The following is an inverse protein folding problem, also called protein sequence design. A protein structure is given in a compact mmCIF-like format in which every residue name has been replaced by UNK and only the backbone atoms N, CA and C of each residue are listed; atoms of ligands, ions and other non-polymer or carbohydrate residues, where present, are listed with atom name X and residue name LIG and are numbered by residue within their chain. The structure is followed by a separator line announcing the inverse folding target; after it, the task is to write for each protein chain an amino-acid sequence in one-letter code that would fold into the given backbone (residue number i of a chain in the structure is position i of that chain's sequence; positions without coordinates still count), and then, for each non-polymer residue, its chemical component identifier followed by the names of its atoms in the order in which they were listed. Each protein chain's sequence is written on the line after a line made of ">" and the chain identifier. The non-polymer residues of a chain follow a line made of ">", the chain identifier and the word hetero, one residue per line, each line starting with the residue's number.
data_IF_079345415962
#
_entry.id   IF_079345415962
#
_cell.length_a   1.000
_cell.length_b   1.000
_cell.length_c   1.000
_cell.angle_alpha   90.00
_cell.angle_beta   90.00
_cell.angle_gamma   90.00
#
_symmetry.space_group_name_H-M   'P 1'
#
loop_
_entity.id
_entity.type
_entity.pdbx_description
1 polymer ?
#
# COMPACT_ATOMS: atom_id res chain seq x y z
N UNK A 1 -3.89 20.56 22.67
CA UNK A 1 -4.34 20.43 21.12
C UNK A 1 -5.76 19.95 20.75
N UNK A 2 -6.65 21.17 20.44
CA UNK A 2 -8.35 20.78 20.05
C UNK A 2 -7.76 19.78 19.19
N UNK A 3 -8.74 18.41 19.66
CA UNK A 3 -9.24 17.76 18.58
C UNK A 3 -10.72 18.17 17.70
N UNK A 4 -10.66 18.86 16.54
CA UNK A 4 -11.51 19.03 15.30
C UNK A 4 -11.88 17.94 15.34
N UNK A 5 -13.21 17.24 15.22
CA UNK A 5 -13.68 15.96 14.80
C UNK A 5 -13.86 15.87 13.49
N UNK A 6 -13.68 15.11 12.26
CA UNK A 6 -13.89 15.88 10.94
C UNK A 6 -15.00 15.71 10.58
N UNK A 7 -15.51 15.25 11.33
CA UNK A 7 -17.55 15.52 11.64
C UNK A 7 -17.97 17.18 11.89
N UNK A 8 -17.51 17.64 12.88
CA UNK A 8 -17.60 18.83 13.34
C UNK A 8 -17.26 19.72 12.23
N UNK A 9 -15.94 19.80 11.87
CA UNK A 9 -15.62 20.58 10.66
C UNK A 9 -16.45 20.68 8.98
N UNK A 10 -17.16 19.40 9.21
CA UNK A 10 -18.31 19.48 8.09
C UNK A 10 -19.18 19.69 8.30
N UNK A 11 -20.23 19.54 9.85
CA UNK A 11 -21.40 20.32 9.97
C UNK A 11 -20.84 22.20 9.81
N UNK A 12 -19.60 22.37 9.75
CA UNK A 12 -19.23 24.23 9.97
C UNK A 12 -19.08 24.62 8.46
N UNK A 13 -18.60 23.98 7.59
CA UNK A 13 -18.26 23.61 6.45
C UNK A 13 -19.91 23.64 5.76
N UNK A 14 -20.95 23.06 6.15
CA UNK A 14 -22.55 22.89 5.88
C UNK A 14 -23.15 24.18 6.42
N UNK A 15 -22.88 24.65 7.32
CA UNK A 15 -23.31 26.10 8.05
C UNK A 15 -22.93 27.17 6.87
N UNK A 16 -21.66 26.96 5.82
CA UNK A 16 -21.70 28.18 5.50
C UNK A 16 -22.27 27.49 4.21
N UNK A 17 -23.49 27.60 3.93
CA UNK A 17 -24.27 26.70 2.90
C UNK A 17 -24.41 27.68 1.33
N UNK A 18 -24.85 27.01 0.78
CA UNK A 18 -25.06 27.08 -0.89
C UNK A 18 -25.57 28.77 -0.77
N UNK A 19 -26.19 29.31 -0.10
CA UNK A 19 -26.41 30.53 0.25
C UNK A 19 -25.59 31.57 0.26
N UNK A 20 -24.74 31.41 0.92
CA UNK A 20 -23.47 32.55 0.46
C UNK A 20 -22.14 32.32 -0.47
N UNK A 21 -22.28 31.25 -1.39
CA UNK A 21 -21.81 30.63 -2.51
C UNK A 21 -21.88 32.15 -3.58
N UNK A 22 -21.46 33.07 -3.47
CA UNK A 22 -21.65 34.35 -4.45
C UNK A 22 -20.83 33.55 -5.66
N UNK A 23 -21.98 33.08 -6.76
CA UNK A 23 -21.94 32.90 -7.97
C UNK A 23 -22.31 34.28 -9.05
N UNK A 24 -21.49 34.16 -10.30
CA UNK A 24 -21.66 35.49 -11.03
C UNK A 24 -23.16 35.55 -11.85
N UNK A 25 -23.76 34.30 -11.79
CA UNK A 25 -25.46 34.41 -11.83
C UNK A 25 -26.02 34.78 -10.86
N UNK A 26 -26.04 34.76 -9.71
CA UNK A 26 -26.54 35.26 -8.29
C UNK A 26 -26.36 36.50 -8.52
N UNK A 27 -24.95 36.72 -9.16
CA UNK A 27 -24.71 38.81 -8.45
C UNK A 27 -25.30 39.33 -10.37
N UNK A 28 -25.99 38.58 -11.42
CA UNK A 28 -26.13 39.39 -12.50
C UNK A 28 -27.73 39.53 -12.40
N UNK A 29 -28.35 38.07 -11.57
CA UNK A 29 -29.37 38.51 -11.08
C UNK A 29 -30.51 39.96 -10.93
N UNK A 30 -30.91 40.59 -11.49
CA UNK A 30 -31.38 42.22 -11.23
C UNK A 30 -31.63 41.68 -9.85
N UNK A 31 -30.58 43.06 -8.97
CA UNK A 31 -31.20 43.49 -7.70
C UNK A 31 -32.39 43.73 -7.27
N UNK A 32 -33.42 43.86 -7.84
CA UNK A 32 -34.83 44.13 -8.23
C UNK A 32 -35.77 42.44 -7.55
N UNK A 33 -35.66 41.47 -7.77
CA UNK A 33 -35.97 40.59 -7.50
C UNK A 33 -36.45 40.03 -6.13
N UNK A 34 -34.57 40.49 -5.17
CA UNK A 34 -34.74 40.55 -3.74
C UNK A 34 -35.58 41.45 -2.73
N UNK A 35 -36.20 42.62 -3.94
CA UNK A 35 -36.85 43.74 -2.94
C UNK A 35 -38.21 43.70 -3.17
N UNK A 36 -38.69 42.58 -3.39
CA UNK A 36 -40.33 42.20 -4.19
C UNK A 36 -40.76 40.75 -3.63
N UNK A 37 -40.06 40.54 -2.33
CA UNK A 37 -41.01 39.37 -1.20
C UNK A 37 -41.78 39.84 -0.64
N UNK A 38 -42.76 41.31 -0.65
CA UNK A 38 -44.20 41.60 0.05
C UNK A 38 -44.88 42.10 -1.27
N UNK A 39 -45.45 41.20 -2.00
CA UNK A 39 -46.71 41.70 -3.10
C UNK A 39 -47.11 42.77 -3.79
N UNK A 40 -46.46 42.82 -5.04
CA UNK A 40 -47.26 43.04 -6.38
C UNK A 40 -47.87 42.76 -7.52
N UNK A 41 -48.90 43.12 -7.97
CA UNK A 41 -49.45 42.53 -8.94
C UNK A 41 -48.62 42.06 -10.29
N UNK A 42 -48.52 40.93 -10.72
CA UNK A 42 -48.60 40.56 -12.20
C UNK A 42 -49.35 41.18 -12.68
N UNK A 43 -49.65 42.38 -13.58
CA UNK A 43 -49.94 42.74 -14.74
C UNK A 43 -49.71 41.89 -15.98
N UNK A 44 -50.96 41.64 -16.50
CA UNK A 44 -51.08 40.79 -18.15
C UNK A 44 -50.63 40.99 -19.35
N UNK A 45 -49.78 42.36 -19.24
CA UNK A 45 -49.67 43.14 -20.59
C UNK A 45 -48.10 43.58 -20.42
N UNK A 46 -47.11 42.73 -20.74
CA UNK A 46 -45.99 43.16 -21.59
C UNK A 46 -45.78 41.71 -22.75
N UNK A 47 -46.43 41.89 -23.64
CA UNK A 47 -45.64 41.87 -24.75
C UNK A 47 -44.48 42.31 -24.85
N UNK A 48 -43.31 41.33 -24.43
CA UNK A 48 -42.57 41.67 -24.87
C UNK A 48 -41.93 40.86 -25.78
N UNK A 49 -41.72 41.05 -27.07
CA UNK A 49 -41.05 39.94 -28.09
C UNK A 49 -39.61 40.56 -28.63
N UNK A 50 -39.29 40.69 -27.11
CA UNK A 50 -37.44 40.85 -26.92
C UNK A 50 -36.61 39.28 -26.58
N UNK A 51 -36.58 38.89 -28.02
CA UNK A 51 -35.76 37.50 -27.43
C UNK A 51 -34.58 37.51 -26.29
N UNK A 52 -34.07 39.06 -25.89
CA UNK A 52 -33.13 39.34 -24.53
C UNK A 52 -33.98 38.66 -23.72
N UNK A 53 -35.85 38.59 -23.06
CA UNK A 53 -36.29 38.21 -21.99
C UNK A 53 -36.00 36.82 -21.76
N UNK A 54 -36.07 35.60 -22.29
CA UNK A 54 -36.22 34.01 -21.96
C UNK A 54 -34.39 33.79 -21.20
N UNK A 55 -33.59 34.64 -21.30
CA UNK A 55 -32.10 34.69 -20.69
C UNK A 55 -32.01 35.16 -19.26
N UNK A 56 -33.24 36.04 -18.96
CA UNK A 56 -33.14 35.95 -17.13
C UNK A 56 -34.19 35.28 -16.45
N UNK A 57 -34.76 34.10 -16.83
CA UNK A 57 -35.77 33.22 -16.53
C UNK A 57 -34.67 32.19 -15.86
N UNK A 58 -33.84 31.35 -16.74
CA UNK A 58 -32.43 30.41 -16.41
C UNK A 58 -31.00 30.93 -17.03
N UNK A 59 -30.55 31.74 -16.38
CA UNK A 59 -28.88 32.46 -16.50
C UNK A 59 -28.08 30.83 -16.57
N UNK A 60 -27.84 30.58 -17.95
CA UNK A 60 -26.52 29.77 -18.19
C UNK A 60 -24.97 30.11 -18.46
N UNK A 61 -24.33 29.90 -17.60
CA UNK A 61 -22.66 30.71 -18.41
C UNK A 61 -22.51 30.78 -19.78
N UNK A 62 -23.27 29.93 -20.67
CA UNK A 62 -23.24 30.30 -22.02
C UNK A 62 -23.78 31.13 -22.26
N UNK A 63 -25.35 31.31 -22.14
CA UNK A 63 -26.26 32.36 -22.51
C UNK A 63 -25.76 33.44 -21.65
N UNK A 64 -25.02 33.79 -21.06
CA UNK A 64 -24.50 34.70 -20.48
C UNK A 64 -23.25 35.44 -21.25
N UNK A 65 -22.99 34.42 -21.46
CA UNK A 65 -21.27 35.42 -22.94
C UNK A 65 -21.81 35.57 -24.07
N UNK A 66 -22.90 34.11 -24.73
CA UNK A 66 -23.77 35.34 -25.68
C UNK A 66 -24.08 36.57 -25.39
N UNK A 67 -25.07 36.56 -24.81
CA UNK A 67 -25.46 38.44 -23.81
C UNK A 67 -24.71 39.01 -24.02
N UNK A 68 -23.27 38.98 -23.44
CA UNK A 68 -22.26 39.95 -23.55
C UNK A 68 -21.54 40.62 -24.57
N UNK A 69 -21.71 39.55 -25.66
CA UNK A 69 -21.23 39.63 -27.13
C UNK A 69 -22.35 40.32 -27.73
N UNK A 70 -23.33 40.13 -27.47
CA UNK A 70 -24.66 40.96 -27.84
C UNK A 70 -24.49 42.24 -27.71
N UNK A 71 -24.95 42.79 -26.63
CA UNK A 71 -24.44 44.03 -25.31
C UNK A 71 -23.30 45.00 -26.41
N UNK A 72 -22.18 43.74 -26.37
CA UNK A 72 -21.15 44.71 -27.23
C UNK A 72 -21.12 45.15 -28.55
N UNK A 73 -21.51 44.27 -29.17
CA UNK A 73 -22.07 44.71 -30.48
C UNK A 73 -23.20 45.53 -31.01
N UNK A 74 -24.28 45.41 -30.11
CA UNK A 74 -25.12 46.74 -29.78
C UNK A 74 -24.89 48.00 -29.78
N UNK A 75 -23.80 48.15 -28.28
CA UNK A 75 -23.26 49.45 -27.66
C UNK A 75 -22.57 49.64 -28.61
N UNK A 76 -21.82 49.11 -29.63
CA UNK A 76 -21.01 49.65 -30.14
C UNK A 76 -21.07 50.43 -31.87
N UNK A 77 -22.42 49.59 -32.41
CA UNK A 77 -23.14 50.17 -33.01
C UNK A 77 -24.04 51.25 -32.73
N UNK A 78 -24.68 51.32 -31.86
CA UNK A 78 -25.01 52.48 -31.13
C UNK A 78 -24.19 53.31 -30.80
N UNK A 79 -23.14 53.32 -30.24
CA UNK A 79 -22.15 54.55 -30.11
C UNK A 79 -21.52 54.96 -31.50
N UNK A 80 -21.74 54.38 -32.72
CA UNK A 80 -21.27 54.68 -34.21
C UNK A 80 -22.43 55.62 -34.47
N UNK A 81 -23.54 55.27 -34.61
CA UNK A 81 -24.81 55.85 -34.96
C UNK A 81 -24.58 56.75 -34.21
N UNK A 82 -24.96 57.03 -32.86
CA UNK A 82 -25.03 57.98 -31.85
C UNK A 82 -23.99 59.09 -32.33
N UNK A 83 -22.65 58.51 -32.77
CA UNK A 83 -22.01 59.54 -33.32
C UNK A 83 -21.70 60.18 -34.59
N UNK A 84 -21.97 59.36 -35.08
CA UNK A 84 -22.09 59.92 -37.01
C UNK A 84 -23.68 61.05 -37.11
N UNK A 85 -24.63 60.36 -36.03
CA UNK A 85 -25.61 61.17 -36.30
C UNK A 85 -25.51 62.64 -35.70
N UNK A 86 -24.84 63.08 -34.67
CA UNK A 86 -24.22 63.93 -33.78
C UNK A 86 -23.27 65.07 -34.25
N UNK A 87 -22.30 64.13 -35.06
CA UNK A 87 -21.67 64.97 -35.62
C UNK A 87 -21.98 65.63 -37.27
N UNK A 88 -23.07 64.93 -37.68
CA UNK A 88 -23.82 65.41 -39.12
C UNK A 88 -24.93 66.30 -38.75
N UNK A 89 -25.50 66.30 -37.47
CA UNK A 89 -26.16 67.24 -37.01
C UNK A 89 -25.25 68.37 -36.54
N UNK A 90 -24.40 68.46 -35.79
CA UNK A 90 -23.16 69.50 -35.60
C UNK A 90 -23.16 70.35 -36.38
N UNK A 91 -22.18 69.29 -37.82
CA UNK A 91 -21.48 70.31 -38.74
C UNK A 91 -23.15 70.91 -40.07
N UNK A 92 -24.15 70.33 -39.84
CA UNK A 92 -25.33 70.93 -40.68
C UNK A 92 -25.90 72.43 -39.45
N UNK A 93 -25.86 72.14 -38.28
CA UNK A 93 -26.21 73.91 -36.84
C UNK A 93 -24.80 74.77 -37.81
N UNK A 94 -23.63 74.29 -37.40
CA UNK A 94 -22.35 75.06 -38.33
C UNK A 94 -22.81 75.88 -39.15
N UNK A 95 -23.02 75.31 -40.22
CA UNK A 95 -23.28 76.18 -41.60
C UNK A 95 -24.45 76.95 -41.26
N UNK A 96 -25.73 76.39 -41.48
CA UNK A 96 -27.06 76.78 -41.61
C UNK A 96 -27.39 77.91 -40.32
N UNK A 97 -26.21 77.77 -39.16
CA UNK A 97 -26.54 78.59 -37.98
C UNK A 97 -26.46 80.58 -38.55
N UNK A 98 -26.76 81.48 -38.31
CA UNK A 98 -26.74 82.44 -38.37
C UNK A 98 -25.96 83.34 -37.07
N UNK A 99 -24.72 83.74 -36.83
CA UNK A 99 -23.65 83.85 -38.11
C UNK A 99 -23.39 82.55 -37.84
N UNK A 100 -22.47 81.97 -39.03
CA UNK A 100 -21.87 80.61 -39.24
C UNK A 100 -20.68 80.61 -38.36
N UNK A 101 -20.31 79.34 -37.74
CA UNK A 101 -19.40 79.29 -37.00
C UNK A 101 -18.12 78.92 -38.45
N UNK A 102 -17.79 79.83 -38.26
CA UNK A 102 -15.73 79.87 -39.02
C UNK A 102 -14.66 79.89 -37.25
N UNK A 103 -14.44 78.69 -37.33
CA UNK A 103 -13.23 78.68 -35.98
C UNK A 103 -12.05 78.99 -37.00
N UNK A 104 -12.18 79.77 -35.76
CA UNK A 104 -10.36 81.31 -36.62
C UNK A 104 -9.13 79.83 -36.52
N UNK A 105 -7.87 80.28 -36.57
CA UNK A 105 -6.64 79.61 -36.54
C UNK A 105 -6.23 79.37 -35.24
N UNK A 106 -6.65 80.71 -34.09
CA UNK A 106 -6.14 80.72 -33.17
C UNK A 106 -6.85 79.71 -32.05
N UNK A 107 -8.45 79.65 -32.19
CA UNK A 107 -9.78 78.52 -31.77
C UNK A 107 -9.04 77.41 -31.70
N UNK A 108 -8.23 77.05 -32.91
CA UNK A 108 -7.64 75.75 -33.34
C UNK A 108 -6.56 75.19 -32.75
N UNK A 109 -5.30 76.38 -32.64
CA UNK A 109 -4.73 75.96 -31.64
C UNK A 109 -5.11 75.75 -30.13
N UNK A 110 -5.99 76.79 -29.64
CA UNK A 110 -6.13 76.10 -28.34
C UNK A 110 -7.10 75.07 -28.18
N UNK A 111 -7.72 74.57 -29.25
CA UNK A 111 -8.57 73.48 -29.05
C UNK A 111 -7.50 71.82 -29.69
N UNK A 112 -6.32 72.24 -29.94
CA UNK A 112 -5.69 71.16 -30.05
C UNK A 112 -4.87 71.07 -28.75
N UNK A 113 -4.46 72.05 -28.08
CA UNK A 113 -3.55 71.73 -26.98
C UNK A 113 -5.17 71.41 -26.10
N UNK A 114 -5.90 72.06 -25.56
CA UNK A 114 -6.67 70.71 -24.68
C UNK A 114 -7.26 69.85 -25.59
N UNK A 115 -7.07 68.94 -26.70
CA UNK A 115 -7.11 67.53 -26.89
C UNK A 115 -6.04 67.10 -26.36
N UNK A 116 -4.42 67.74 -26.58
CA UNK A 116 -3.85 67.16 -25.84
C UNK A 116 -3.34 66.43 -24.78
N UNK A 117 -4.18 67.49 -23.73
CA UNK A 117 -4.27 67.19 -22.51
C UNK A 117 -5.29 66.37 -22.25
N UNK A 118 -6.11 66.56 -22.46
CA UNK A 118 -7.73 65.47 -22.65
C UNK A 118 -7.06 63.97 -23.43
N UNK A 119 -6.41 63.89 -24.11
CA UNK A 119 -6.06 62.66 -24.88
C UNK A 119 -4.90 61.82 -24.37
N UNK A 120 -3.99 62.71 -23.27
CA UNK A 120 -3.25 62.51 -22.64
C UNK A 120 -3.70 61.63 -21.14
N UNK A 121 -4.52 62.44 -20.21
CA UNK A 121 -5.65 61.92 -19.78
C UNK A 121 -6.27 60.78 -19.97
N UNK A 122 -6.43 60.39 -20.66
CA UNK A 122 -7.41 59.57 -21.58
C UNK A 122 -6.24 58.03 -21.68
N UNK A 123 -4.99 58.33 -22.06
CA UNK A 123 -4.09 57.27 -22.14
C UNK A 123 -3.68 56.53 -20.60
N UNK A 124 -3.63 57.50 -19.62
CA UNK A 124 -2.91 57.62 -18.34
C UNK A 124 -4.50 56.67 -17.32
N UNK A 125 -5.37 57.01 -17.78
CA UNK A 125 -6.95 56.27 -17.25
C UNK A 125 -7.18 54.81 -18.20
N UNK A 126 -7.10 54.98 -19.23
CA UNK A 126 -6.79 53.62 -20.06
C UNK A 126 -5.64 52.56 -19.50
N UNK A 127 -4.24 52.84 -19.37
CA UNK A 127 -3.57 52.79 -18.35
C UNK A 127 -4.26 51.73 -16.90
N UNK A 128 -4.47 52.64 -15.96
CA UNK A 128 -4.77 52.85 -15.00
C UNK A 128 -5.86 51.05 -14.91
N UNK A 129 -6.94 51.41 -15.93
CA UNK A 129 -8.28 50.46 -16.19
C UNK A 129 -7.38 49.35 -16.32
N UNK A 130 -6.31 48.94 -17.72
CA UNK A 130 -5.40 47.91 -17.96
C UNK A 130 -5.21 47.52 -16.89
N UNK A 131 -4.19 48.02 -16.04
CA UNK A 131 -3.53 47.44 -14.51
C UNK A 131 -4.50 46.89 -13.63
N UNK A 132 -5.48 47.51 -13.46
CA UNK A 132 -7.11 47.00 -12.43
C UNK A 132 -7.44 45.51 -13.17
N UNK A 133 -7.97 45.15 -14.44
CA UNK A 133 -8.42 44.17 -15.65
C UNK A 133 -6.83 43.29 -15.12
N UNK A 134 -6.05 43.95 -15.39
CA UNK A 134 -4.91 42.31 -15.05
C UNK A 134 -4.85 41.93 -13.82
N UNK A 135 -4.61 43.20 -12.92
CA UNK A 135 -4.97 42.32 -10.94
C UNK A 135 -5.74 41.77 -10.96
N UNK A 136 -7.37 41.99 -11.18
CA UNK A 136 -8.49 41.24 -11.16
C UNK A 136 -8.20 39.96 -11.49
N UNK A 137 -7.98 39.62 -12.91
CA UNK A 137 -7.76 38.20 -13.23
C UNK A 137 -6.94 37.71 -12.77
N UNK A 138 -5.77 38.33 -12.08
CA UNK A 138 -4.67 37.26 -11.27
C UNK A 138 -5.43 36.84 -9.86
N UNK A 139 -6.00 37.54 -9.25
CA UNK A 139 -6.69 37.68 -8.30
C UNK A 139 -8.24 36.24 -8.40
N UNK A 140 -8.43 37.01 -9.53
CA UNK A 140 -9.83 35.05 -9.81
C UNK A 140 -8.86 34.36 -10.05
N UNK A 141 -7.78 34.11 -11.26
CA UNK A 141 -7.21 32.82 -11.15
C UNK A 141 -6.69 32.17 -10.01
N UNK A 142 -6.01 33.20 -8.48
CA UNK A 142 -5.51 32.64 -7.30
C UNK A 142 -6.67 32.12 -6.83
N UNK A 143 -7.93 32.65 -6.69
CA UNK A 143 -9.28 32.41 -6.02
C UNK A 143 -9.68 30.81 -6.86
N UNK A 144 -9.70 31.09 -8.24
CA UNK A 144 -10.40 29.98 -8.80
C UNK A 144 -9.70 28.58 -8.07
N UNK A 145 -8.38 28.36 -8.74
CA UNK A 145 -7.20 27.64 -7.73
C UNK A 145 -7.45 27.08 -6.27
N UNK A 146 -7.63 28.61 -5.32
CA UNK A 146 -7.69 27.45 -3.94
C UNK A 146 -9.32 27.77 -3.65
N UNK A 147 -9.79 27.89 -4.52
CA UNK A 147 -11.67 26.83 -4.57
C UNK A 147 -12.03 25.38 -4.60
N UNK A 148 -11.38 25.29 -5.81
CA UNK A 148 -10.34 23.84 -6.45
C UNK A 148 -10.09 23.20 -5.23
N UNK A 149 -9.30 23.73 -4.44
CA UNK A 149 -8.35 23.16 -3.38
C UNK A 149 -9.58 22.77 -1.98
N UNK A 150 -10.18 23.85 -2.11
CA UNK A 150 -11.06 23.59 -0.85
C UNK A 150 -12.44 22.74 -1.03
N UNK A 151 -12.72 22.67 -2.25
CA UNK A 151 -14.23 21.62 -2.75
C UNK A 151 -13.25 20.35 -2.86
N UNK A 152 -11.85 20.12 -2.83
CA UNK A 152 -11.82 18.68 -3.16
C UNK A 152 -11.16 18.04 -1.21
N UNK A 153 -10.91 19.18 -0.53
CA UNK A 153 -10.61 18.56 0.77
C UNK A 153 -11.89 18.89 1.62
N UNK A 154 -12.89 19.35 0.93
CA UNK A 154 -13.85 19.32 1.17
C UNK A 154 -14.93 17.80 1.20
N UNK A 155 -14.46 17.22 -0.04
CA UNK A 155 -14.73 16.12 -0.66
C UNK A 155 -13.89 14.63 0.33
N UNK A 156 -12.86 14.98 0.13
CA UNK A 156 -11.53 13.80 1.24
C UNK A 156 -12.61 14.33 2.98
N UNK A 157 -12.34 15.08 3.01
CA UNK A 157 -13.34 15.76 4.84
C UNK A 157 -14.71 14.64 4.91
N UNK A 158 -15.73 14.37 3.79
CA UNK A 158 -16.84 13.82 3.77
C UNK A 158 -16.38 12.20 4.21
N UNK A 159 -15.80 11.65 3.22
CA UNK A 159 -14.97 10.40 3.16
C UNK A 159 -14.42 9.85 4.65
N UNK A 160 -13.76 10.88 5.43
CA UNK A 160 -12.90 9.91 6.75
C UNK A 160 -14.11 10.37 6.89
N UNK A 161 -15.18 10.45 7.87
CA UNK A 161 -15.80 9.57 8.78
C UNK A 161 -16.58 8.19 8.95
N UNK A 162 -16.56 7.93 7.51
CA UNK A 162 -17.27 6.75 7.22
C UNK A 162 -16.11 6.08 6.88
N UNK A 163 -14.83 6.51 6.86
CA UNK A 163 -13.19 5.07 6.58
C UNK A 163 -13.11 5.48 8.53
N UNK A 164 -13.22 6.45 8.96
CA UNK A 164 -13.09 5.98 10.50
C UNK A 164 -13.99 5.17 11.33
N UNK A 165 -15.09 5.23 10.87
CA UNK A 165 -16.26 3.83 11.25
C UNK A 165 -15.67 3.15 10.65
N UNK A 166 -14.91 2.39 9.60
CA UNK A 166 -14.39 0.95 9.30
C UNK A 166 -13.28 0.91 10.19
N UNK A 167 -12.50 1.63 10.29
CA UNK A 167 -11.27 1.32 10.53
C UNK A 167 -11.78 1.18 12.50
N UNK A 168 -12.52 1.62 13.22
CA UNK A 168 -12.62 1.32 14.11
C UNK A 168 -13.79 0.21 14.63
N UNK A 169 -14.52 -0.39 13.50
CA UNK A 169 -15.44 -1.40 13.80
C UNK A 169 -14.11 -2.75 13.43
N UNK A 170 -13.20 -2.47 12.75
CA UNK A 170 -12.10 -3.34 12.27
C UNK A 170 -11.08 -3.54 13.60
N UNK A 171 -10.52 -2.22 14.08
CA UNK A 171 -10.62 -2.76 15.78
C UNK A 171 -11.05 -3.27 16.42
N UNK A 172 -12.33 -3.27 16.36
CA UNK A 172 -13.06 -3.77 17.61
C UNK A 172 -13.32 -4.81 17.20
N UNK A 173 -13.72 -5.42 16.21
CA UNK A 173 -13.45 -7.21 15.76
C UNK A 173 -11.63 -7.67 15.62
N UNK A 174 -10.95 -7.07 15.71
CA UNK A 174 -10.00 -7.89 15.77
C UNK A 174 -9.57 -7.88 17.51
N UNK A 175 -9.71 -6.67 18.42
CA UNK A 175 -9.78 -6.50 19.39
C UNK A 175 -10.44 -7.87 20.06
N UNK A 176 -12.18 -7.87 19.47
CA UNK A 176 -12.90 -8.91 19.73
C UNK A 176 -12.43 -10.59 19.59
N UNK A 177 -11.55 -10.76 18.32
CA UNK A 177 -10.96 -12.28 18.25
C UNK A 177 -10.03 -12.43 18.73
N UNK A 178 -9.01 -11.35 19.28
CA UNK A 178 -7.91 -11.11 20.33
C UNK A 178 -8.21 -11.69 21.51
N UNK A 179 -9.35 -11.21 22.26
CA UNK A 179 -9.72 -11.48 23.28
C UNK A 179 -10.43 -12.55 23.85
N UNK A 180 -11.09 -12.79 22.44
CA UNK A 180 -11.51 -14.62 22.15
C UNK A 180 -10.46 -15.72 22.10
N UNK A 181 -9.34 -15.49 21.51
CA UNK A 181 -8.53 -16.14 21.10
C UNK A 181 -7.28 -16.29 22.42
N UNK A 182 -7.95 -15.18 23.73
CA UNK A 182 -7.17 -14.89 24.56
C UNK A 182 -7.96 -15.93 25.96
N UNK A 183 -9.31 -15.99 26.01
CA UNK A 183 -10.48 -16.40 27.05
C UNK A 183 -11.37 -17.36 26.17
N UNK A 184 -11.35 -18.13 24.81
CA UNK A 184 -12.50 -18.84 24.48
C UNK A 184 -12.06 -20.10 24.09
N UNK A 185 -10.80 -20.98 24.54
CA UNK A 185 -10.91 -22.21 24.37
C UNK A 185 -11.97 -22.91 25.16
N UNK A 186 -13.45 -22.87 24.63
CA UNK A 186 -14.38 -24.22 24.27
C UNK A 186 -13.91 -25.46 24.32
N UNK A 187 -13.48 -26.43 24.86
CA UNK A 187 -12.91 -27.68 24.65
C UNK A 187 -13.98 -28.33 23.18
N UNK A 188 -13.69 -28.53 22.50
CA UNK A 188 -13.87 -29.88 21.55
C UNK A 188 -13.39 -29.36 20.22
N UNK A 189 -12.03 -28.91 19.65
CA UNK A 189 -11.39 -28.64 18.42
C UNK A 189 -9.65 -29.09 19.07
N UNK A 190 -9.21 -30.22 18.16
CA UNK A 190 -8.32 -30.59 18.52
C UNK A 190 -7.07 -30.05 17.65
N UNK A 191 -6.50 -28.79 18.15
CA UNK A 191 -5.92 -28.06 17.76
C UNK A 191 -4.45 -28.01 19.19
N UNK A 192 -3.52 -28.58 19.16
CA UNK A 192 -2.17 -28.52 20.44
C UNK A 192 -2.14 -27.30 20.86
N UNK A 193 -1.91 -27.31 22.01
CA UNK A 193 -2.31 -25.73 23.18
C UNK A 193 -0.98 -25.15 22.60
N UNK A 194 0.17 -25.49 22.11
CA UNK A 194 1.42 -24.79 21.79
C UNK A 194 1.16 -23.66 20.69
N UNK A 195 -0.15 -23.66 20.20
CA UNK A 195 -0.38 -22.67 18.73
C UNK A 195 -1.25 -21.24 19.26
N UNK A 196 -1.41 -21.58 20.68
CA UNK A 196 -2.44 -20.66 21.09
C UNK A 196 -1.99 -19.82 22.19
N UNK A 197 -0.37 -20.29 22.52
CA UNK A 197 0.43 -19.37 23.05
C UNK A 197 0.36 -18.06 22.79
N UNK A 198 1.12 -16.48 23.65
CA UNK A 198 1.01 -15.49 23.56
C UNK A 198 2.64 -15.23 22.75
N UNK A 199 2.94 -14.53 22.48
CA UNK A 199 4.12 -14.18 21.99
C UNK A 199 5.07 -14.39 22.74
N UNK A 200 5.22 -14.12 24.20
CA UNK A 200 6.37 -14.33 25.31
C UNK A 200 6.50 -15.53 25.25
N UNK A 201 5.44 -16.49 25.40
CA UNK A 201 5.19 -17.96 25.74
C UNK A 201 5.64 -18.42 24.61
N UNK A 202 5.55 -18.87 23.33
CA UNK A 202 6.17 -19.00 22.21
C UNK A 202 7.92 -18.92 22.06
N UNK A 203 8.08 -17.74 22.60
CA UNK A 203 9.75 -17.47 22.48
C UNK A 203 10.24 -18.08 23.09
N UNK A 204 9.79 -18.48 24.27
CA UNK A 204 9.76 -19.17 25.41
C UNK A 204 10.02 -20.87 25.14
N UNK A 205 9.36 -21.13 24.73
CA UNK A 205 8.97 -22.59 24.33
C UNK A 205 9.87 -23.22 23.22
N UNK A 206 9.98 -21.87 21.92
CA UNK A 206 11.09 -22.25 20.88
C UNK A 206 12.58 -22.06 21.90
N UNK A 207 12.84 -21.50 22.46
CA UNK A 207 14.03 -20.92 22.90
C UNK A 207 14.55 -23.03 23.66
N UNK A 208 13.80 -23.48 24.66
CA UNK A 208 13.53 -24.49 25.03
C UNK A 208 13.68 -25.53 24.12
N UNK A 209 13.36 -25.54 23.14
CA UNK A 209 13.51 -26.38 22.13
C UNK A 209 14.44 -26.93 21.16
N UNK A 210 14.99 -25.26 20.91
CA UNK A 210 16.48 -25.38 20.69
C UNK A 210 17.63 -25.40 21.42
N UNK A 211 17.39 -25.68 22.46
CA UNK A 211 18.21 -26.10 23.73
C UNK A 211 18.53 -27.18 23.72
N UNK A 212 17.16 -28.06 23.68
CA UNK A 212 16.84 -29.58 23.66
C UNK A 212 17.33 -29.77 22.18
N UNK A 213 16.95 -29.35 21.22
CA UNK A 213 17.97 -29.85 19.93
C UNK A 213 19.15 -29.51 20.06
N UNK A 214 19.73 -28.32 20.35
CA UNK A 214 21.71 -28.58 20.71
C UNK A 214 21.69 -29.41 21.96
N UNK A 215 21.13 -30.48 22.53
CA UNK A 215 21.89 -31.41 23.34
C UNK A 215 22.00 -32.71 22.29
N UNK A 216 20.54 -32.85 21.95
CA UNK A 216 20.58 -34.39 21.45
C UNK A 216 21.53 -34.29 20.26
N UNK A 217 21.77 -33.34 19.50
CA UNK A 217 23.15 -32.97 18.52
C UNK A 217 24.37 -33.41 19.22
N UNK A 218 24.79 -32.83 20.20
CA UNK A 218 25.60 -33.48 20.93
C UNK A 218 25.95 -34.64 21.67
N UNK A 219 24.62 -35.44 21.72
CA UNK A 219 24.70 -36.43 21.71
C UNK A 219 24.73 -37.92 20.58
N UNK A 220 24.49 -36.58 19.75
CA UNK A 220 24.62 -37.80 18.03
C UNK A 220 25.69 -37.35 18.17
N UNK A 221 26.35 -36.45 18.41
CA UNK A 221 27.96 -36.46 17.98
C UNK A 221 28.88 -37.19 18.65
N UNK A 222 28.43 -37.42 20.14
CA UNK A 222 29.07 -38.01 21.13
C UNK A 222 28.85 -40.04 20.61
N UNK A 223 27.58 -40.37 20.61
CA UNK A 223 27.84 -41.63 19.74
C UNK A 223 28.25 -41.90 18.55
N UNK A 224 28.31 -41.03 17.63
CA UNK A 224 28.89 -41.21 16.01
C UNK A 224 30.56 -41.07 16.14
N UNK A 225 30.91 -40.12 17.38
CA UNK A 225 32.54 -40.65 17.83
C UNK A 225 32.77 -41.64 18.26
N UNK A 226 31.96 -42.75 18.98
CA UNK A 226 32.73 -43.47 19.77
C UNK A 226 31.72 -44.78 19.09
N UNK A 227 31.37 -45.13 18.16
CA UNK A 227 30.95 -46.32 17.05
C UNK A 227 31.94 -46.72 16.56
N UNK A 228 33.03 -45.91 15.90
CA UNK A 228 34.04 -46.40 14.86
C UNK A 228 35.16 -47.74 16.10
N UNK A 229 34.95 -46.71 17.69
CA UNK A 229 35.89 -47.78 18.42
C UNK A 229 34.98 -48.77 18.65
N UNK A 230 33.98 -48.36 18.83
CA UNK A 230 33.23 -49.93 19.11
C UNK A 230 33.27 -51.06 18.22
N UNK A 231 32.93 -50.47 16.99
CA UNK A 231 32.86 -51.25 15.60
C UNK A 231 34.54 -52.48 15.55
N UNK A 232 35.60 -51.35 15.42
CA UNK A 232 36.69 -51.97 15.71
C UNK A 232 37.10 -53.00 16.97
N UNK A 233 36.77 -53.16 17.96
CA UNK A 233 36.51 -53.77 19.41
C UNK A 233 35.71 -54.52 18.72
N UNK A 234 34.49 -54.82 18.29
CA UNK A 234 33.77 -55.81 18.12
C UNK A 234 34.32 -56.80 16.81
N UNK A 235 34.80 -56.15 15.56
CA UNK A 235 35.43 -56.59 14.36
C UNK A 235 36.70 -57.35 15.19
N UNK A 236 37.56 -56.98 16.05
CA UNK A 236 38.62 -58.04 16.71
C UNK A 236 38.25 -58.72 17.56
N UNK A 237 37.03 -58.93 18.18
CA UNK A 237 36.70 -59.99 18.96
C UNK A 237 36.33 -60.92 17.61
N UNK A 238 35.38 -60.69 16.82
CA UNK A 238 34.84 -61.47 15.54
C UNK A 238 36.08 -62.24 14.90
N UNK A 239 37.49 -61.84 14.93
CA UNK A 239 38.55 -61.89 14.50
C UNK A 239 39.31 -63.06 15.66
N UNK A 240 39.09 -63.06 16.58
CA UNK A 240 39.47 -63.89 17.66
C UNK A 240 38.67 -65.23 17.30
N UNK A 241 37.15 -65.26 17.69
CA UNK A 241 36.48 -66.05 17.59
C UNK A 241 36.66 -67.25 16.20
N UNK A 242 36.83 -66.34 15.60
CA UNK A 242 37.12 -67.20 14.15
C UNK A 242 38.48 -67.98 13.85
N UNK A 243 38.99 -67.73 15.35
CA UNK A 243 41.01 -68.01 15.20
C UNK A 243 40.40 -69.01 16.07
N UNK A 244 39.43 -69.22 17.18
CA UNK A 244 38.84 -70.05 18.23
C UNK A 244 38.45 -71.15 17.74
N UNK A 245 37.56 -70.92 16.78
CA UNK A 245 36.41 -71.68 16.24
C UNK A 245 37.30 -72.21 15.19
N UNK A 246 38.49 -72.55 14.54
CA UNK A 246 39.44 -72.87 13.77
C UNK A 246 40.19 -73.74 14.58
N UNK A 247 40.54 -73.24 15.86
CA UNK A 247 40.79 -74.06 16.65
C UNK A 247 40.78 -75.41 17.68
N UNK A 248 39.59 -74.92 17.66
CA UNK A 248 38.22 -75.57 18.14
C UNK A 248 37.91 -77.29 16.53
N UNK A 249 37.79 -76.73 15.71
CA UNK A 249 37.60 -77.66 14.87
C UNK A 249 38.78 -78.64 14.70
N UNK A 250 39.69 -77.99 14.28
CA UNK A 250 41.20 -78.70 14.27
C UNK A 250 41.39 -79.57 15.65
N UNK A 251 41.40 -79.13 16.54
CA UNK A 251 41.50 -80.13 17.94
C UNK A 251 39.76 -81.15 18.01
N UNK A 252 39.34 -80.92 17.37
CA UNK A 252 37.99 -82.12 17.12
C UNK A 252 38.16 -82.73 16.33
N UNK A 253 38.91 -82.45 15.09
CA UNK A 253 39.25 -82.96 13.80
C UNK A 253 40.14 -84.37 14.34
N UNK A 254 41.46 -83.57 15.25
CA UNK A 254 42.66 -84.63 15.61
C UNK A 254 41.83 -85.10 16.67
N UNK A 255 41.16 -85.22 17.56
CA UNK A 255 40.67 -85.92 18.42
C UNK A 255 39.48 -87.31 17.79
N UNK A 256 39.08 -86.83 17.08
CA UNK A 256 38.20 -87.70 15.44
C UNK A 256 39.36 -88.83 15.11
N UNK A 257 40.07 -88.16 14.65
CA UNK A 257 41.29 -89.27 13.61
C UNK A 257 42.16 -90.15 15.13
N UNK A 258 42.03 -89.68 15.94
CA UNK A 258 42.65 -90.20 17.28
C UNK A 258 41.88 -91.37 17.64
N UNK A 259 40.25 -90.89 17.73
CA UNK A 259 39.36 -91.85 17.99
C UNK A 259 39.18 -93.21 16.78
N UNK A 260 39.66 -92.56 15.77
CA UNK A 260 39.19 -93.43 14.52
C UNK A 260 40.52 -94.20 14.08
N UNK A 261 41.35 -93.86 14.71
CA UNK A 261 43.12 -95.02 14.92
C UNK A 261 42.50 -96.14 15.98
N UNK A 262 42.11 -95.49 17.18
CA UNK A 262 41.98 -96.40 18.20
C UNK A 262 41.26 -97.38 17.72
N UNK A 263 40.05 -97.10 17.02
CA UNK A 263 38.92 -97.73 16.54
C UNK A 263 39.32 -99.41 15.08
N UNK A 264 39.75 -98.20 14.42
CA UNK A 264 40.69 -99.28 13.13
C UNK A 264 41.77 -99.92 13.41
N UNK A 265 42.18 -100.09 15.01
CA UNK A 265 43.26 -100.95 15.18
C UNK A 265 44.48 -101.00 14.91
N UNK A 266 45.12 -99.56 14.22
CA UNK A 266 46.34 -99.03 14.44
C UNK A 266 46.74 -99.01 15.69
N UNK A 267 47.41 -100.37 16.22
CA UNK A 267 48.07 -100.37 17.53
C UNK A 267 49.36 -99.39 17.38
N UNK A 268 49.19 -98.87 18.39
CA UNK A 268 50.49 -97.64 18.22
C UNK A 268 51.67 -98.43 18.26
N UNK A 269 52.49 -98.07 17.51
CA UNK A 269 53.78 -98.81 16.88
C UNK A 269 55.26 -99.21 18.12
N UNK A 270 54.24 -98.90 19.20
CA UNK A 270 55.44 -98.69 20.60
C UNK A 270 54.97 -100.03 21.11
N UNK A 271 53.47 -100.12 20.90
CA UNK A 271 52.60 -101.46 21.41
C UNK A 271 53.27 -103.08 21.15
N UNK A 272 52.90 -102.42 19.43
CA UNK A 272 53.46 -103.74 18.85
C UNK A 272 54.98 -104.19 19.22
N UNK A 273 55.87 -103.08 19.18
CA UNK A 273 57.69 -103.20 19.38
C UNK A 273 57.52 -103.57 21.20
N UNK A 274 56.47 -103.32 21.95
CA UNK A 274 56.66 -103.90 23.52
C UNK A 274 56.14 -105.58 23.53
N UNK A 275 55.09 -105.80 22.42
CA UNK A 275 54.98 -106.95 22.39
C UNK A 275 55.75 -107.89 21.27
N UNK A 276 56.47 -107.60 20.87
CA UNK A 276 57.89 -108.21 19.89
C UNK A 276 59.18 -108.07 20.75
N UNK A 277 59.34 -107.02 21.66
CA UNK A 277 60.39 -106.89 22.48
C UNK A 277 60.46 -108.40 23.50
N UNK A 278 58.74 -108.05 24.28
CA UNK A 278 58.22 -109.01 25.00
C UNK A 278 58.76 -110.90 24.33
N UNK A 279 58.09 -110.80 23.46
CA UNK A 279 58.39 -112.17 22.54
C UNK A 279 60.00 -112.81 22.38
N UNK A 280 60.42 -111.53 21.90
CA UNK A 280 62.35 -112.05 22.06
C UNK A 280 62.73 -112.02 22.68
N UNK A 281 62.39 -111.61 24.02
CA UNK A 281 62.95 -111.48 25.54
C UNK A 281 62.32 -113.13 26.04
N UNK A 282 61.03 -113.88 25.84
CA UNK A 282 60.77 -114.72 26.15
C UNK A 282 61.42 -115.95 24.99
N UNK A 283 61.37 -115.41 23.84
CA UNK A 283 62.51 -116.29 23.13
C UNK A 283 64.10 -117.10 23.23
N UNK A 284 64.66 -115.99 23.75
CA UNK A 284 65.90 -115.36 24.83
C UNK A 284 65.49 -116.73 26.18
N UNK A 285 64.81 -116.38 26.69
CA UNK A 285 65.24 -116.99 28.39
C UNK A 285 64.68 -118.58 27.84
N UNK A 286 64.32 -118.72 26.87
CA UNK A 286 63.67 -120.45 26.44
C UNK A 286 64.97 -120.87 25.90
N UNK A 287 65.59 -120.53 25.16
CA UNK A 287 66.90 -120.67 24.89
C UNK A 287 67.95 -120.48 25.41
N UNK A 288 68.13 -119.69 26.68
CA UNK A 288 69.46 -119.87 27.87
C UNK A 288 68.68 -120.25 28.70
N UNK A 289 67.88 -121.12 29.26
CA UNK A 289 67.24 -122.21 30.68
C UNK A 289 67.43 -121.64 31.51
N UNK A 290 66.56 -119.98 31.84
CA UNK A 290 66.97 -119.40 33.10
C UNK A 290 65.18 -119.03 33.43
N UNK A 291 64.67 -119.88 34.52
CA UNK A 291 63.72 -119.22 34.91
C UNK A 291 63.69 -118.17 35.59
N UNK A 292 63.06 -117.29 35.40
CA UNK A 292 63.05 -115.47 36.00
C UNK A 292 61.83 -114.55 35.19
#
# INVERSE_FOLDING_TARGET
>A
MTSNSPSKALAALQQIGPDTRLSILKISEPIATTADTTGSFQSPSKRRSDVSTDAFDNPTPASLEEDLTHYKELFSKLRFSYLEQVTKEKFLRAIVGDPPLVVGHHENVELQTELAKVKEELRRRKEDVRLMVEEMEKMARALATRYKKVQLQTTQLSDLPASIESLESTISTLRAAASQGSHGYQADSAFPSSQTLSLPATLQLLSEREAELAALDRQLVAVNSSLPRSTREADAVERELTRLERRKTESVAQAKEAQRKKQEGECDGLEEMGRWYRGAEKGLKDLVGVEG
#
